data_IF_578119170630
#
_entry.id   IF_578119170630
#
_cell.length_a   1.000
_cell.length_b   1.000
_cell.length_c   1.000
_cell.angle_alpha   90.00
_cell.angle_beta   90.00
_cell.angle_gamma   90.00
#
_symmetry.space_group_name_H-M   'P 1'
#
loop_
_entity.id
_entity.type
_entity.pdbx_description
1 polymer ?
#
# COMPACT_ATOMS: atom_id res chain seq x y z
N UNK A 1 12.55 -38.69 7.01
CA UNK A 1 11.56 -38.20 7.17
C UNK A 1 11.92 -37.77 8.52
N UNK A 2 12.02 -36.41 8.47
CA UNK A 2 12.68 -35.62 9.90
C UNK A 2 12.12 -34.26 9.48
N UNK A 3 10.53 -33.58 10.13
CA UNK A 3 10.29 -32.44 10.19
C UNK A 3 11.14 -31.90 11.01
N UNK A 4 11.37 -31.14 10.08
CA UNK A 4 12.44 -29.36 10.43
C UNK A 4 11.24 -28.84 10.59
N UNK A 5 10.36 -29.01 11.32
CA UNK A 5 9.40 -27.87 12.04
C UNK A 5 10.35 -26.29 12.26
N UNK A 6 10.31 -25.79 11.43
CA UNK A 6 11.00 -24.03 11.47
C UNK A 6 10.18 -23.60 12.23
N UNK A 7 10.03 -23.36 13.32
CA UNK A 7 9.37 -22.53 14.58
C UNK A 7 8.76 -21.02 13.63
N UNK A 8 7.52 -21.06 13.39
CA UNK A 8 7.31 -19.29 12.57
C UNK A 8 7.39 -18.23 13.12
N UNK A 9 7.75 -18.53 14.26
CA UNK A 9 9.11 -16.64 15.02
C UNK A 9 9.98 -17.35 14.09
N UNK A 10 10.64 -17.99 13.66
CA UNK A 10 12.13 -18.15 13.55
C UNK A 10 12.28 -17.63 11.76
N UNK A 11 11.10 -18.00 11.19
CA UNK A 11 10.76 -16.83 9.60
C UNK A 11 10.37 -15.73 9.90
N UNK A 12 10.13 -14.88 10.91
CA UNK A 12 9.37 -13.66 10.98
C UNK A 12 11.04 -12.60 11.43
N UNK A 13 11.70 -13.49 11.97
CA UNK A 13 13.12 -13.09 12.32
C UNK A 13 14.27 -13.28 11.75
N UNK A 14 14.05 -14.51 10.57
CA UNK A 14 15.04 -13.87 9.11
C UNK A 14 14.19 -12.71 7.96
N UNK A 15 13.62 -11.95 8.17
CA UNK A 15 13.06 -11.02 7.27
C UNK A 15 14.56 -10.56 7.18
N UNK A 16 14.57 -10.76 6.09
CA UNK A 16 15.69 -10.18 5.52
C UNK A 16 15.52 -8.50 4.91
N UNK A 17 15.58 -7.75 6.20
CA UNK A 17 14.95 -6.64 5.57
C UNK A 17 16.45 -5.14 4.57
N UNK A 18 15.94 -5.06 3.62
CA UNK A 18 16.85 -4.25 2.70
C UNK A 18 16.97 -2.62 3.61
N UNK A 19 16.34 -2.49 4.14
CA UNK A 19 16.48 -0.81 4.87
C UNK A 19 16.18 -1.08 6.48
N UNK A 20 16.44 -2.01 7.42
CA UNK A 20 16.52 -2.07 8.33
C UNK A 20 15.36 -2.46 9.37
N UNK A 21 15.15 -2.72 10.83
CA UNK A 21 13.92 -2.97 11.52
C UNK A 21 12.88 -2.34 11.82
N UNK A 22 12.72 -0.84 10.59
CA UNK A 22 11.63 -0.25 10.91
C UNK A 22 11.03 -0.61 10.04
N UNK A 23 11.41 -1.02 8.90
CA UNK A 23 10.91 -1.43 7.59
C UNK A 23 9.83 -2.36 7.66
N UNK A 24 9.92 -3.35 8.78
CA UNK A 24 9.29 -4.50 8.90
C UNK A 24 8.02 -4.61 9.60
N UNK A 25 8.76 -3.52 11.03
CA UNK A 25 7.61 -3.19 11.64
C UNK A 25 6.61 -2.25 10.95
N UNK A 26 7.20 -1.74 10.18
CA UNK A 26 5.77 -0.72 9.14
C UNK A 26 5.43 -1.70 8.32
N UNK A 27 5.73 -2.71 7.76
CA UNK A 27 5.40 -3.82 6.64
C UNK A 27 4.22 -4.22 7.96
N UNK A 28 4.27 -4.38 8.94
CA UNK A 28 3.37 -5.45 9.97
C UNK A 28 2.51 -4.40 10.04
N UNK A 29 2.81 -2.95 10.40
CA UNK A 29 1.78 -2.26 10.49
C UNK A 29 0.53 -2.02 9.92
N UNK A 30 1.29 -1.88 8.28
CA UNK A 30 0.52 -1.48 7.35
C UNK A 30 -0.43 -3.13 6.79
N UNK A 31 0.34 -4.23 7.06
CA UNK A 31 -0.60 -5.68 6.87
C UNK A 31 -1.34 -5.74 7.61
N UNK A 32 -1.92 -5.12 9.21
CA UNK A 32 -2.61 -5.18 9.88
C UNK A 32 -3.57 -3.90 10.01
N UNK A 33 -3.46 -3.10 8.75
CA UNK A 33 -4.46 -1.83 8.34
C UNK A 33 -5.00 -2.38 7.63
N UNK A 34 -4.73 -3.42 6.40
CA UNK A 34 -5.13 -3.98 5.44
C UNK A 34 -5.80 -5.18 6.43
N UNK A 35 -5.99 -5.59 7.36
CA UNK A 35 -7.05 -6.84 8.04
C UNK A 35 -7.88 -6.56 8.47
N UNK A 36 -7.36 -5.17 9.51
CA UNK A 36 -8.51 -4.57 10.07
C UNK A 36 -9.52 -3.60 8.80
N UNK A 37 -9.41 -2.60 7.96
CA UNK A 37 -9.81 -2.79 7.22
C UNK A 37 -9.90 -3.03 5.74
N UNK A 38 -10.38 -4.14 5.04
CA UNK A 38 -10.52 -5.09 4.08
C UNK A 38 -10.89 -4.31 2.38
N UNK A 39 -11.20 -2.84 2.86
CA UNK A 39 -11.94 -2.11 1.71
C UNK A 39 -10.55 -0.83 1.26
N UNK A 40 -10.36 -1.07 0.28
CA UNK A 40 -9.69 -0.12 -0.06
C UNK A 40 -9.37 1.36 0.14
N UNK A 41 -11.12 1.75 0.28
CA UNK A 41 -10.78 3.77 0.29
C UNK A 41 -10.82 3.82 2.25
N UNK A 42 -10.68 2.54 2.44
CA UNK A 42 -10.50 2.35 4.41
C UNK A 42 -8.95 2.29 4.78
N UNK A 43 -8.08 1.51 4.06
CA UNK A 43 -7.01 1.27 3.91
C UNK A 43 -6.00 2.46 3.81
N UNK A 44 -6.43 2.12 2.46
CA UNK A 44 -5.11 2.81 1.57
C UNK A 44 -4.58 4.30 2.11
N UNK A 45 -6.13 4.98 2.57
CA UNK A 45 -5.62 6.64 3.48
C UNK A 45 -4.63 6.58 4.22
N UNK A 46 -4.32 5.73 5.32
CA UNK A 46 -3.52 5.63 6.27
C UNK A 46 -2.28 5.16 5.92
N UNK A 47 -2.17 3.37 5.10
CA UNK A 47 -1.10 3.56 4.54
C UNK A 47 -0.14 4.89 3.61
N UNK A 48 -1.16 5.08 2.78
CA UNK A 48 -0.49 6.28 1.98
C UNK A 48 -0.20 7.34 2.96
N UNK A 49 -0.50 7.82 4.03
CA UNK A 49 0.14 8.44 5.13
C UNK A 49 0.89 7.96 6.03
N UNK A 50 0.87 6.90 6.35
CA UNK A 50 2.26 6.25 6.73
C UNK A 50 3.96 6.23 5.52
N UNK A 51 3.38 5.57 4.51
CA UNK A 51 3.95 6.08 3.67
C UNK A 51 5.02 7.65 3.03
N UNK A 52 3.66 8.66 3.05
CA UNK A 52 4.08 9.78 3.48
C UNK A 52 5.18 10.24 4.46
N UNK A 53 5.11 9.63 5.29
CA UNK A 53 6.08 9.76 6.79
C UNK A 53 7.50 9.61 6.56
N UNK A 54 7.54 8.22 5.86
CA UNK A 54 8.58 7.26 5.78
C UNK A 54 9.34 8.64 4.34
N UNK A 55 9.08 8.68 3.51
CA UNK A 55 9.44 9.67 2.19
C UNK A 55 10.28 10.22 2.98
N UNK A 56 9.27 11.31 3.91
CA UNK A 56 9.99 12.28 4.64
C UNK A 56 11.02 12.12 5.72
N UNK A 57 11.27 11.01 5.93
CA UNK A 57 11.89 10.28 7.31
C UNK A 57 11.68 10.62 8.61
N UNK A 58 10.00 10.71 8.74
CA UNK A 58 9.56 10.97 9.87
C UNK A 58 8.54 9.80 10.26
N UNK A 59 9.39 8.26 9.91
CA UNK A 59 8.41 7.10 10.18
C UNK A 59 8.10 6.97 11.31
N UNK A 60 8.68 7.58 12.58
CA UNK A 60 8.49 7.33 13.96
C UNK A 60 7.40 7.94 14.39
N UNK A 61 6.49 8.45 13.67
CA UNK A 61 5.27 9.64 13.81
C UNK A 61 3.77 8.74 13.12
N UNK A 62 4.17 7.33 13.00
CA UNK A 62 2.87 6.94 11.95
C UNK A 62 2.03 6.61 12.67
N UNK A 63 1.42 6.64 13.79
CA UNK A 63 0.65 6.46 15.02
C UNK A 63 -0.75 7.74 14.75
N UNK A 64 0.45 9.04 14.33
CA UNK A 64 -0.77 10.25 13.88
C UNK A 64 -1.47 10.21 12.89
N UNK A 65 -1.33 9.41 12.07
CA UNK A 65 -2.29 8.76 11.17
C UNK A 65 -3.39 8.83 11.16
N UNK A 66 -3.61 7.77 12.69
CA UNK A 66 -4.92 7.70 13.07
C UNK A 66 -5.45 8.66 13.48
N UNK A 67 -5.07 9.92 13.92
CA UNK A 67 -6.12 10.94 14.41
C UNK A 67 -6.02 11.85 12.93
N UNK A 68 -5.26 12.11 12.20
CA UNK A 68 -5.51 12.59 11.03
C UNK A 68 -6.37 12.47 10.23
N UNK A 69 -6.85 11.07 10.62
CA UNK A 69 -8.02 9.90 9.54
C UNK A 69 -9.12 10.17 10.27
N UNK A 70 -8.81 10.21 11.86
CA UNK A 70 -10.06 9.72 12.50
C UNK A 70 -10.45 8.18 12.61
N UNK A 71 -9.60 7.47 12.77
CA UNK A 71 -9.37 6.43 12.37
C UNK A 71 -9.30 5.70 14.10
N UNK A 72 -9.74 4.80 14.10
CA UNK A 72 -9.56 3.78 15.39
C UNK A 72 -8.23 2.89 15.52
N UNK A 73 -7.04 3.30 16.31
CA UNK A 73 -5.61 3.03 16.41
C UNK A 73 -5.96 1.23 16.82
N UNK A 74 -6.61 0.81 17.93
CA UNK A 74 -6.99 -0.37 18.76
C UNK A 74 -6.90 -1.42 17.45
N UNK A 75 -7.72 -1.35 16.47
CA UNK A 75 -7.98 -1.99 15.45
C UNK A 75 -6.35 -2.50 14.84
N UNK A 76 -5.35 -1.50 15.01
CA UNK A 76 -3.90 -1.81 14.07
C UNK A 76 -3.15 -1.94 14.98
N UNK A 77 -2.96 -1.17 16.39
CA UNK A 77 -1.70 -1.44 17.31
C UNK A 77 -2.23 -2.73 17.76
N UNK A 78 -3.17 -3.34 18.15
CA UNK A 78 -3.13 -4.86 18.69
C UNK A 78 -3.09 -5.92 18.16
N UNK A 79 -3.00 -5.74 16.37
CA UNK A 79 -2.32 -6.47 15.93
C UNK A 79 -1.10 -6.53 15.44
N UNK A 80 -0.67 -5.54 15.66
CA UNK A 80 0.91 -5.28 15.17
C UNK A 80 2.09 -6.09 16.11
N UNK A 81 1.77 -6.45 17.48
CA UNK A 81 2.81 -7.34 18.73
C UNK A 81 2.07 -8.56 18.45
N UNK A 82 0.99 -8.85 17.69
CA UNK A 82 0.38 -10.23 17.90
C UNK A 82 0.42 -11.33 17.28
N UNK A 83 0.13 -12.41 17.53
CA UNK A 83 0.77 -13.68 16.57
C UNK A 83 -0.23 -13.38 15.34
N UNK A 84 -1.31 -12.47 15.53
CA UNK A 84 -1.75 -12.57 14.07
C UNK A 84 -1.38 -11.28 13.01
N UNK A 85 -0.39 -10.22 13.87
CA UNK A 85 0.18 -9.50 12.91
C UNK A 85 1.56 -10.26 11.83
N UNK A 86 2.20 -11.42 12.74
CA UNK A 86 3.17 -12.43 12.71
C UNK A 86 2.71 -13.07 11.87
N UNK A 87 1.35 -13.69 11.52
CA UNK A 87 0.58 -14.93 10.28
C UNK A 87 0.45 -13.66 9.27
N UNK A 88 -0.13 -12.45 9.05
CA UNK A 88 -0.33 -11.49 8.01
C UNK A 88 1.06 -11.50 7.25
N UNK A 89 2.01 -11.27 7.92
CA UNK A 89 3.55 -10.94 7.09
C UNK A 89 4.00 -12.03 6.53
N UNK A 90 3.51 -13.45 7.56
CA UNK A 90 4.06 -14.74 6.92
C UNK A 90 3.15 -14.92 5.11
N UNK A 91 2.03 -14.59 5.68
CA UNK A 91 0.92 -14.88 4.22
C UNK A 91 1.54 -13.49 3.38
N UNK A 92 1.81 -12.62 3.20
CA UNK A 92 1.94 -11.77 2.35
C UNK A 92 3.46 -12.03 1.45
N UNK A 93 4.61 -12.36 2.83
CA UNK A 93 5.62 -12.88 2.12
C UNK A 93 5.33 -14.00 1.13
N UNK A 94 4.55 -15.02 1.74
CA UNK A 94 4.07 -16.43 0.57
C UNK A 94 3.54 -16.13 -0.61
N UNK A 95 2.60 -14.92 -0.54
CA UNK A 95 2.04 -13.98 -1.94
C UNK A 95 2.93 -13.20 -2.95
N UNK A 96 3.84 -12.84 -2.29
CA UNK A 96 4.92 -11.99 -3.00
C UNK A 96 5.68 -13.06 -4.20
N UNK A 97 5.53 -12.61 -5.23
CA UNK A 97 5.95 -13.44 -6.44
C UNK A 97 7.70 -13.29 -6.28
N UNK A 98 8.42 -14.27 -6.96
CA UNK A 98 9.92 -13.83 -7.44
C UNK A 98 10.16 -12.46 -8.38
N UNK A 99 10.81 -11.63 -7.68
CA UNK A 99 10.64 -10.27 -7.93
C UNK A 99 12.35 -10.08 -8.35
N UNK A 100 12.20 -9.20 -9.42
CA UNK A 100 13.68 -8.36 -9.58
C UNK A 100 14.30 -7.19 -8.40
N UNK A 101 13.44 -6.24 -8.49
CA UNK A 101 13.09 -5.10 -7.66
C UNK A 101 11.73 -4.87 -7.04
N UNK A 102 11.52 -3.43 -6.32
CA UNK A 102 11.01 -2.76 -5.89
C UNK A 102 10.41 -1.19 -6.91
N UNK A 103 9.58 -1.06 -6.49
CA UNK A 103 8.25 -1.80 -6.70
C UNK A 103 8.12 -2.62 -7.46
N UNK A 104 7.18 -3.76 -7.59
CA UNK A 104 7.15 -4.71 -8.64
C UNK A 104 5.41 -4.74 -9.03
N UNK A 105 5.03 -3.97 -9.95
CA UNK A 105 3.79 -3.31 -10.72
C UNK A 105 3.63 -4.27 -11.91
N UNK A 106 1.78 -5.29 -11.47
CA UNK A 106 1.61 -6.02 -12.50
C UNK A 106 -0.13 -5.16 -12.78
N UNK A 107 0.13 -5.61 -14.32
CA UNK A 107 -1.76 -5.28 -14.79
C UNK A 107 -1.95 -6.31 -15.71
N UNK A 108 -2.94 -7.01 -14.93
CA UNK A 108 -3.54 -8.63 -15.65
C UNK A 108 -2.33 -9.58 -16.07
N UNK A 109 -1.57 -9.90 -15.13
CA UNK A 109 -0.92 -10.94 -14.90
C UNK A 109 0.82 -9.98 -16.00
N UNK A 110 0.90 -9.00 -16.34
CA UNK A 110 1.82 -8.46 -17.13
C UNK A 110 2.65 -7.62 -16.25
N UNK A 111 4.07 -8.18 -15.76
CA UNK A 111 5.25 -7.67 -15.12
C UNK A 111 5.16 -6.66 -16.08
N UNK A 112 5.63 -4.95 -14.95
CA UNK A 112 5.73 -3.80 -16.05
C UNK A 112 7.69 -3.56 -16.07
N UNK A 113 8.06 -4.49 -14.97
CA UNK A 113 9.49 -3.62 -14.51
C UNK A 113 9.74 -1.87 -14.73
N UNK A 114 10.81 -1.75 -15.48
CA UNK A 114 11.16 -0.28 -15.36
C UNK A 114 10.22 0.79 -15.94
N UNK A 115 9.04 0.29 -16.86
CA UNK A 115 8.10 1.17 -16.84
C UNK A 115 6.66 1.29 -16.16
N UNK A 116 7.59 0.71 -14.84
CA UNK A 116 6.27 0.89 -13.60
C UNK A 116 5.19 2.54 -13.83
N UNK A 117 5.78 3.09 -13.74
CA UNK A 117 5.43 4.44 -13.74
C UNK A 117 4.38 4.60 -14.74
N UNK A 118 4.58 3.94 -15.94
CA UNK A 118 3.41 4.07 -16.87
C UNK A 118 2.45 3.49 -16.59
N UNK A 119 1.57 2.78 -15.41
CA UNK A 119 1.17 1.94 -14.94
C UNK A 119 -0.73 1.91 -15.54
N UNK A 120 -1.13 3.79 -15.32
CA UNK A 120 -2.02 3.98 -16.13
C UNK A 120 -2.28 3.71 -17.73
N UNK A 121 -1.47 3.62 -18.99
CA UNK A 121 -1.48 3.18 -19.85
C UNK A 121 -1.48 1.78 -20.03
N UNK A 122 -0.77 0.90 -19.32
CA UNK A 122 -1.20 -0.74 -18.99
C UNK A 122 -2.67 -0.87 -18.59
N UNK A 123 -3.02 0.12 -17.91
CA UNK A 123 -4.66 -0.16 -17.11
C UNK A 123 -5.59 -0.20 -18.74
N UNK A 124 -5.32 1.08 -18.87
CA UNK A 124 -5.90 1.71 -19.93
C UNK A 124 -6.07 0.68 -21.62
N UNK A 125 -5.07 0.10 -21.50
CA UNK A 125 -5.01 -0.61 -22.48
C UNK A 125 -5.55 -2.20 -22.06
N UNK A 126 -5.52 -2.63 -20.99
CA UNK A 126 -6.01 -3.76 -20.74
C UNK A 126 -7.27 -3.75 -20.10
N UNK A 127 -8.23 -2.98 -19.99
CA UNK A 127 -9.05 -2.94 -20.13
C UNK A 127 -10.07 -2.78 -21.02
N UNK A 128 -11.14 -4.15 -21.15
CA UNK A 128 -12.60 -4.52 -21.85
C UNK A 128 -13.86 -3.92 -22.20
N UNK A 129 -13.82 -3.65 -20.96
CA UNK A 129 -15.21 -2.48 -21.07
C UNK A 129 -15.57 -1.47 -21.82
N UNK A 130 -16.98 -1.11 -22.19
CA UNK A 130 -17.34 -0.42 -23.04
C UNK A 130 -17.22 1.11 -22.64
N UNK A 131 -17.93 1.58 -21.58
CA UNK A 131 -17.56 2.64 -20.73
C UNK A 131 -16.44 3.39 -20.69
N UNK A 132 -16.30 4.68 -21.26
CA UNK A 132 -15.09 5.19 -20.91
C UNK A 132 -14.66 5.20 -19.37
N UNK A 133 -13.38 5.03 -19.30
CA UNK A 133 -12.58 5.17 -17.84
C UNK A 133 -12.11 6.75 -17.81
N UNK A 134 -12.50 7.66 -17.20
CA UNK A 134 -11.49 9.10 -16.79
C UNK A 134 -9.88 8.42 -17.10
N UNK A 135 -9.55 9.09 -17.24
CA UNK A 135 -7.82 9.22 -17.64
C UNK A 135 -7.37 8.39 -18.01
N UNK A 136 -8.26 7.38 -19.18
CA UNK A 136 -8.03 6.44 -20.54
C UNK A 136 -8.20 7.85 -21.42
N UNK A 137 -7.13 8.73 -22.19
CA UNK A 137 -7.49 9.26 -23.40
C UNK A 137 -7.16 8.79 -24.22
N UNK A 138 -7.90 8.75 -25.08
CA UNK A 138 -7.07 7.68 -26.61
C UNK A 138 -6.28 9.27 -27.36
N UNK A 139 -5.00 8.63 -27.49
CA UNK A 139 -3.81 9.66 -27.94
C UNK A 139 -2.89 10.05 -27.06
N UNK A 140 -1.89 9.78 -26.98
CA UNK A 140 -0.54 10.83 -26.56
C UNK A 140 -0.36 11.69 -24.97
N UNK A 141 0.74 11.57 -24.42
CA UNK A 141 1.10 12.06 -23.42
C UNK A 141 -0.22 12.51 -22.26
N UNK A 142 -0.21 11.86 -20.98
CA UNK A 142 -0.81 12.27 -20.06
C UNK A 142 0.37 13.29 -19.09
N UNK A 143 0.49 14.59 -19.38
CA UNK A 143 1.02 15.47 -18.56
C UNK A 143 0.32 15.73 -17.44
N UNK A 144 0.92 15.12 -15.86
CA UNK A 144 0.36 14.50 -14.64
C UNK A 144 0.32 16.17 -14.16
N UNK A 145 -0.30 16.96 -14.67
CA UNK A 145 -0.88 18.01 -13.81
C UNK A 145 -2.11 18.61 -14.22
N UNK A 146 -3.37 18.50 -13.55
CA UNK A 146 -4.98 19.22 -13.45
C UNK A 146 -5.76 18.74 -13.39
N UNK A 147 -6.09 17.40 -13.54
CA UNK A 147 -7.18 16.90 -13.73
C UNK A 147 -7.69 16.06 -12.72
N UNK A 148 -7.67 15.63 -11.39
CA UNK A 148 -8.14 15.02 -10.10
C UNK A 148 -9.14 15.98 -9.68
N UNK A 149 -9.57 17.28 -10.13
CA UNK A 149 -10.47 17.92 -9.51
C UNK A 149 -11.87 17.75 -10.08
N UNK A 150 -12.13 16.80 -10.79
CA UNK A 150 -13.25 16.36 -11.65
C UNK A 150 -13.80 15.14 -11.68
N UNK A 151 -13.45 14.25 -10.55
CA UNK A 151 -13.84 12.84 -10.68
C UNK A 151 -14.43 12.72 -9.48
N UNK A 152 -15.75 12.45 -9.02
CA UNK A 152 -16.59 11.99 -8.15
C UNK A 152 -16.70 13.20 -6.86
N UNK A 153 -17.34 13.18 -6.29
CA UNK A 153 -17.23 13.93 -4.76
C UNK A 153 -16.99 12.97 -3.82
N UNK A 154 -16.95 11.85 -3.96
CA UNK A 154 -16.37 10.79 -2.59
C UNK A 154 -15.08 10.94 -2.72
N UNK A 155 -14.40 11.03 -4.53
CA UNK A 155 -12.45 11.22 -4.28
C UNK A 155 -12.25 12.89 -3.94
N UNK A 156 -13.03 13.62 -4.36
CA UNK A 156 -12.56 15.21 -4.10
C UNK A 156 -12.46 15.46 -2.18
N UNK A 157 -13.29 14.47 -1.72
CA UNK A 157 -13.71 14.59 -0.22
C UNK A 157 -12.42 13.88 0.11
N UNK A 158 -12.00 13.13 -0.53
CA UNK A 158 -10.38 12.08 -0.13
C UNK A 158 -9.21 12.88 -0.20
N UNK A 159 -9.19 13.79 -1.65
CA UNK A 159 -7.95 14.43 -1.63
C UNK A 159 -7.75 15.54 -0.74
N UNK A 160 -9.44 16.33 -0.77
CA UNK A 160 -9.37 17.74 0.38
C UNK A 160 -9.45 17.00 1.59
N UNK A 161 -9.64 15.65 2.17
CA UNK A 161 -8.86 15.33 3.60
C UNK A 161 -7.15 15.06 3.14
N UNK A 162 -6.61 14.63 2.63
CA UNK A 162 -5.36 14.81 2.22
C UNK A 162 -4.88 16.02 2.84
N UNK A 163 -5.12 16.96 1.45
CA UNK A 163 -4.47 17.75 1.80
C UNK A 163 -4.64 18.80 2.60
N UNK A 164 -5.73 18.69 4.18
CA UNK A 164 -6.04 19.05 4.95
C UNK A 164 -5.05 18.63 6.20
N UNK A 165 -4.68 17.05 5.94
CA UNK A 165 -3.95 16.25 6.56
C UNK A 165 -2.63 16.78 6.40
N UNK A 166 -2.12 17.34 5.34
CA UNK A 166 -0.71 17.55 4.65
C UNK A 166 0.01 18.98 5.16
N UNK A 167 -1.24 19.89 5.72
CA UNK A 167 -0.62 21.06 5.75
C UNK A 167 -0.81 21.16 7.21
N UNK A 168 -1.27 20.47 8.11
CA UNK A 168 -1.20 20.94 9.25
C UNK A 168 0.16 19.78 10.57
#
# INVERSE_FOLDING_TARGET
MKDSGLSSNALVEDKRMDHGPAECFLDTVEACALDAWPHLNEHFPFIHCVESLVYHKNYTQWETCFEKLNLKKELVTDCVGSDRGKELELRHSAETPPHKFVPWVVVDGLPLYKDYRNFVSYICKAYKGTAPIPGCTSSNSLSFTSEFSTISPDITSFDEQINLAASA
#
